data_IF_853689079172
#
_entry.id   IF_853689079172
#
_cell.length_a   1.000
_cell.length_b   1.000
_cell.length_c   1.000
_cell.angle_alpha   90.00
_cell.angle_beta   90.00
_cell.angle_gamma   90.00
#
_symmetry.space_group_name_H-M   'P 1'
#
loop_
_entity.id
_entity.type
_entity.pdbx_description
1 polymer ?
#
# COMPACT_ATOMS: atom_id res chain seq x y z
N UNK A 1 29.37 15.09 4.87
CA UNK A 1 28.43 15.86 5.48
C UNK A 1 26.95 15.63 5.41
N UNK A 2 26.39 15.10 3.90
CA UNK A 2 25.27 15.29 3.34
C UNK A 2 24.79 13.90 3.66
N UNK A 3 25.80 12.57 3.69
CA UNK A 3 25.18 11.51 3.89
C UNK A 3 24.82 10.95 5.23
N UNK A 4 24.81 12.06 6.48
CA UNK A 4 24.29 11.55 7.61
C UNK A 4 22.46 11.36 7.83
N UNK A 5 21.84 12.77 6.66
CA UNK A 5 20.56 13.53 6.97
C UNK A 5 19.44 12.45 6.33
N UNK A 6 19.60 11.40 5.33
CA UNK A 6 18.88 10.18 4.63
C UNK A 6 18.83 9.03 5.76
N UNK A 7 19.23 8.92 6.29
CA UNK A 7 19.19 7.77 7.22
C UNK A 7 18.51 8.42 8.96
N UNK A 8 18.10 9.51 8.81
CA UNK A 8 16.64 10.56 9.69
C UNK A 8 15.78 10.16 9.31
N UNK A 9 15.69 9.96 7.98
CA UNK A 9 13.89 10.04 7.26
C UNK A 9 13.17 8.47 7.47
N UNK A 10 14.21 7.67 7.87
CA UNK A 10 13.88 6.70 7.64
C UNK A 10 13.35 5.82 9.10
N UNK A 11 13.91 6.28 10.05
CA UNK A 11 13.84 6.50 11.53
C UNK A 11 12.30 7.16 11.36
N UNK A 12 12.27 8.58 10.58
CA UNK A 12 11.19 9.30 10.46
C UNK A 12 9.36 8.56 9.79
N UNK A 13 9.78 7.42 9.73
CA UNK A 13 8.48 7.25 9.11
C UNK A 13 7.32 5.90 9.98
N UNK A 14 8.71 5.18 10.19
CA UNK A 14 8.16 3.95 11.32
C UNK A 14 7.56 4.49 12.78
N UNK A 15 8.36 5.12 13.52
CA UNK A 15 8.09 5.67 14.77
C UNK A 15 6.88 6.78 14.31
N UNK A 16 6.12 7.64 13.76
CA UNK A 16 4.88 8.03 13.52
C UNK A 16 4.03 6.89 13.18
N UNK A 17 4.14 5.94 12.16
CA UNK A 17 3.28 4.92 12.63
C UNK A 17 3.14 4.03 13.71
N UNK A 18 3.67 3.80 14.21
CA UNK A 18 3.73 3.11 15.18
C UNK A 18 3.13 4.07 16.37
N UNK A 19 3.54 5.05 16.48
CA UNK A 19 2.87 6.29 17.52
C UNK A 19 1.34 6.29 17.14
N UNK A 20 0.86 6.35 16.20
CA UNK A 20 -0.31 6.12 15.59
C UNK A 20 -1.33 5.22 15.90
N UNK A 21 -0.47 4.21 15.44
CA UNK A 21 -1.09 2.79 16.05
C UNK A 21 -1.66 2.85 17.41
N UNK A 22 -0.54 3.10 18.11
CA UNK A 22 -0.49 3.11 19.71
C UNK A 22 -1.75 3.78 20.12
N UNK A 23 -1.73 5.44 19.76
CA UNK A 23 -2.44 6.91 19.86
C UNK A 23 -4.02 5.69 19.41
N UNK A 24 -3.95 5.47 18.25
CA UNK A 24 -5.93 5.16 17.94
C UNK A 24 -6.30 3.68 18.89
N UNK A 25 -5.51 2.85 19.10
CA UNK A 25 -5.93 1.60 20.28
C UNK A 25 -6.27 2.27 21.74
N UNK A 26 -5.09 2.86 21.92
CA UNK A 26 -5.43 3.90 23.55
C UNK A 26 -6.48 4.57 22.96
N UNK A 27 -7.16 5.13 22.32
CA UNK A 27 -8.15 5.89 22.14
C UNK A 27 -9.05 5.19 22.12
N UNK A 28 -9.48 4.40 20.93
CA UNK A 28 -10.59 3.17 21.00
C UNK A 28 -10.48 2.63 22.22
N UNK A 29 -10.00 2.20 23.24
CA UNK A 29 -10.14 1.53 24.45
C UNK A 29 -10.54 2.99 25.78
N UNK A 30 -10.24 3.44 25.42
CA UNK A 30 -10.38 4.87 26.68
C UNK A 30 -12.32 5.09 26.40
N UNK A 31 -12.27 5.58 24.95
CA UNK A 31 -13.44 5.77 24.53
C UNK A 31 -14.09 5.31 22.99
N UNK A 32 -14.99 3.96 23.23
CA UNK A 32 -14.93 4.12 21.87
C UNK A 32 -15.75 4.48 21.24
N UNK A 33 -16.76 5.10 21.64
CA UNK A 33 -18.19 5.91 21.24
C UNK A 33 -17.51 7.43 20.63
N UNK A 34 -16.26 8.18 21.06
CA UNK A 34 -15.68 9.06 20.87
C UNK A 34 -15.12 8.67 19.68
N UNK A 35 -14.47 7.28 20.25
CA UNK A 35 -13.30 6.97 18.75
C UNK A 35 -14.09 6.87 17.50
N UNK A 36 -15.46 5.99 17.17
CA UNK A 36 -16.33 5.69 16.11
C UNK A 36 -16.65 7.71 15.68
N UNK A 37 -17.26 8.53 16.52
CA UNK A 37 -17.53 9.39 16.42
C UNK A 37 -16.87 10.46 15.07
N UNK A 38 -15.66 10.45 16.01
CA UNK A 38 -14.14 10.87 15.09
C UNK A 38 -13.89 10.27 13.74
N UNK A 39 -13.97 9.26 13.69
CA UNK A 39 -13.34 8.53 12.46
C UNK A 39 -14.82 8.55 11.87
N UNK A 40 -16.02 8.72 11.48
CA UNK A 40 -17.09 8.95 11.30
C UNK A 40 -17.77 10.30 10.81
N UNK A 41 -16.81 11.16 11.02
CA UNK A 41 -17.19 12.30 11.35
C UNK A 41 -16.96 13.01 9.45
N UNK A 42 -18.68 13.77 9.65
CA UNK A 42 -18.66 13.90 8.07
C UNK A 42 -17.94 15.84 7.85
N UNK A 43 -17.05 15.78 7.02
CA UNK A 43 -16.04 16.92 6.78
C UNK A 43 -16.60 18.04 6.04
N UNK A 44 -17.56 17.53 5.30
CA UNK A 44 -18.48 18.83 4.96
C UNK A 44 -19.96 18.78 4.99
N UNK A 45 -20.70 17.88 6.33
CA UNK A 45 -21.49 17.66 6.87
C UNK A 45 -22.69 16.65 6.67
N UNK A 46 -23.49 16.11 7.05
CA UNK A 46 -24.08 15.17 7.64
C UNK A 46 -24.19 14.94 5.78
N UNK A 47 -25.25 15.83 5.03
CA UNK A 47 -26.26 15.69 3.47
C UNK A 47 -25.26 16.18 2.42
N UNK A 48 -23.69 16.20 2.37
CA UNK A 48 -22.98 16.51 1.87
C UNK A 48 -21.97 15.16 1.08
N UNK A 49 -22.53 14.92 -0.08
CA UNK A 49 -21.80 13.74 -0.56
C UNK A 49 -20.98 14.06 -1.83
N UNK A 50 -19.90 13.52 -1.72
CA UNK A 50 -19.26 13.80 -3.11
C UNK A 50 -18.76 12.69 -3.99
N UNK A 51 -18.96 12.92 -5.38
CA UNK A 51 -19.03 11.44 -6.11
C UNK A 51 -20.41 10.38 -5.43
N UNK A 52 -21.31 10.55 -4.75
CA UNK A 52 -22.17 9.29 -4.11
C UNK A 52 -21.58 8.70 -2.53
N UNK A 53 -20.13 9.11 -2.62
CA UNK A 53 -19.94 9.10 -1.06
C UNK A 53 -19.88 10.21 -0.12
N UNK A 54 -20.03 10.01 1.19
CA UNK A 54 -19.88 10.82 2.09
C UNK A 54 -18.54 10.87 2.63
N UNK A 55 -17.69 12.07 2.75
CA UNK A 55 -16.22 12.67 3.20
C UNK A 55 -16.20 12.65 4.47
N UNK A 56 -15.70 11.29 4.98
CA UNK A 56 -15.77 11.82 6.59
C UNK A 56 -13.86 11.08 6.61
N UNK A 57 -13.67 11.45 8.12
CA UNK A 57 -12.68 11.27 8.43
C UNK A 57 -12.08 9.73 7.38
N UNK A 58 -12.79 8.67 8.16
CA UNK A 58 -12.08 7.58 7.33
C UNK A 58 -12.56 7.30 6.00
N UNK A 59 -13.28 8.28 5.07
CA UNK A 59 -12.42 8.35 3.61
C UNK A 59 -11.71 9.12 3.55
N UNK A 60 -10.97 10.11 4.03
CA UNK A 60 -9.84 10.43 3.64
C UNK A 60 -8.72 9.75 4.30
N UNK A 61 -8.28 8.93 5.19
CA UNK A 61 -7.40 7.95 5.43
C UNK A 61 -7.40 6.70 4.74
N UNK A 62 -8.79 6.04 4.54
CA UNK A 62 -8.71 5.24 3.55
C UNK A 62 -8.72 5.40 2.19
N UNK A 63 -9.33 6.00 1.84
CA UNK A 63 -9.42 6.50 0.33
C UNK A 63 -8.05 7.30 -0.54
N UNK A 64 -8.34 8.89 0.11
CA UNK A 64 -6.87 9.55 -0.16
C UNK A 64 -5.52 9.49 0.13
N UNK A 65 -5.48 8.91 1.20
CA UNK A 65 -3.89 8.51 1.79
C UNK A 65 -3.60 7.19 0.71
N UNK A 66 -4.24 6.27 0.88
CA UNK A 66 -3.55 4.96 -0.18
C UNK A 66 -3.97 5.14 -1.28
N UNK A 67 -4.28 6.33 -1.89
CA UNK A 67 -4.30 6.89 -3.55
C UNK A 67 -2.58 7.65 -3.29
N UNK A 68 -2.40 8.26 -2.28
CA UNK A 68 -0.82 9.10 -2.05
C UNK A 68 -0.11 7.40 -2.01
N UNK A 69 -0.45 6.97 -1.14
CA UNK A 69 0.69 5.45 -0.77
C UNK A 69 0.70 4.71 -2.10
N UNK A 70 0.04 4.39 -2.44
CA UNK A 70 0.28 3.30 -4.10
C UNK A 70 0.50 3.91 -5.13
N UNK A 71 0.56 5.15 -4.65
CA UNK A 71 1.29 6.40 -6.02
C UNK A 71 2.29 6.14 -5.60
N UNK A 72 2.94 6.16 -4.54
CA UNK A 72 4.00 6.08 -4.29
C UNK A 72 4.75 4.75 -4.31
N UNK A 73 4.13 3.59 -4.04
CA UNK A 73 4.38 2.33 -4.26
C UNK A 73 4.50 2.13 -5.91
N UNK A 74 4.03 2.61 -6.64
CA UNK A 74 3.51 2.39 -7.85
C UNK A 74 5.17 2.69 -8.79
N UNK A 75 5.48 4.42 -8.45
CA UNK A 75 6.46 5.30 -8.88
C UNK A 75 7.71 3.95 -8.43
N UNK A 76 7.62 3.81 -7.13
CA UNK A 76 9.02 2.90 -6.19
C UNK A 76 9.51 1.68 -7.48
N UNK A 77 7.67 0.69 -7.60
CA UNK A 77 7.95 -0.61 -8.95
C UNK A 77 8.68 -0.08 -9.93
N UNK A 78 8.17 0.93 -10.65
CA UNK A 78 8.44 1.41 -11.78
C UNK A 78 10.01 1.88 -12.18
N UNK A 79 10.45 2.53 -10.70
CA UNK A 79 12.03 3.33 -10.92
C UNK A 79 12.91 1.97 -10.57
N UNK A 80 12.34 0.80 -9.84
CA UNK A 80 13.00 -0.28 -9.82
C UNK A 80 13.51 -1.44 -10.97
N UNK A 81 12.03 -1.38 -11.60
CA UNK A 81 12.48 -1.96 -13.33
C UNK A 81 13.02 -1.45 -14.05
N UNK A 82 13.14 0.06 -13.78
CA UNK A 82 14.02 0.75 -15.24
C UNK A 82 15.79 0.56 -15.04
N UNK A 83 16.42 1.06 -16.22
CA UNK A 83 17.96 0.62 -16.63
C UNK A 83 18.25 1.55 -15.18
N UNK A 84 19.19 0.64 -14.09
CA UNK A 84 19.94 1.08 -13.21
C UNK A 84 19.35 0.59 -11.71
N UNK A 85 17.96 0.22 -11.60
CA UNK A 85 17.11 0.19 -10.66
C UNK A 85 17.32 -1.46 -10.36
N UNK A 86 16.71 -1.52 -8.42
CA UNK A 86 17.35 -3.00 -7.86
C UNK A 86 16.86 -4.20 -8.82
N UNK A 87 15.91 -4.16 -9.70
CA UNK A 87 14.98 -5.04 -10.26
C UNK A 87 15.48 -5.11 -11.92
N UNK A 88 16.83 -4.51 -12.17
CA UNK A 88 17.10 -4.42 -13.36
C UNK A 88 18.64 -5.30 -13.72
N UNK A 89 18.82 -5.85 -14.25
CA UNK A 89 17.96 -6.89 -15.06
C UNK A 89 17.46 -8.04 -14.69
N UNK A 90 16.24 -7.72 -15.25
CA UNK A 90 14.99 -9.32 -14.84
C UNK A 90 15.91 -10.30 -13.97
N UNK A 91 17.18 -10.97 -14.51
CA UNK A 91 17.30 -12.06 -13.82
C UNK A 91 17.21 -12.13 -12.10
N UNK A 92 17.61 -10.88 -12.30
CA UNK A 92 17.97 -10.65 -10.42
C UNK A 92 16.70 -10.29 -9.79
N UNK A 93 15.69 -9.86 -10.36
CA UNK A 93 14.14 -9.96 -10.03
C UNK A 93 13.54 -11.28 -9.70
N UNK A 94 14.28 -12.67 -10.09
CA UNK A 94 13.68 -13.80 -10.29
C UNK A 94 13.50 -14.41 -8.50
N UNK A 95 14.90 -13.98 -7.75
CA UNK A 95 15.13 -14.41 -6.22
C UNK A 95 13.68 -13.43 -5.36
N UNK A 96 13.73 -12.34 -5.62
CA UNK A 96 12.42 -11.61 -4.75
C UNK A 96 11.11 -12.13 -5.42
N UNK A 97 11.15 -11.93 -6.71
CA UNK A 97 9.50 -12.77 -7.12
C UNK A 97 9.24 -14.20 -6.46
N UNK A 98 10.37 -14.69 -6.41
CA UNK A 98 9.84 -16.82 -6.36
C UNK A 98 9.53 -16.35 -4.52
N UNK A 99 10.60 -15.04 -3.82
CA UNK A 99 9.88 -15.04 -2.32
C UNK A 99 8.96 -14.18 -2.18
N UNK A 100 8.30 -13.59 -2.78
CA UNK A 100 6.93 -12.64 -2.82
C UNK A 100 5.67 -13.87 -3.23
N UNK A 101 5.89 -14.80 -3.95
CA UNK A 101 4.97 -15.70 -4.15
C UNK A 101 4.89 -16.61 -3.63
N UNK A 102 5.97 -16.90 -2.56
CA UNK A 102 6.23 -17.89 -1.10
C UNK A 102 5.24 -17.12 -0.17
N UNK A 103 5.53 -15.33 0.04
CA UNK A 103 4.95 -14.60 0.66
C UNK A 103 3.52 -14.15 0.36
N UNK A 104 3.01 -14.90 -0.42
CA UNK A 104 1.48 -14.72 -1.06
C UNK A 104 0.38 -16.02 -0.86
N UNK A 105 1.24 -17.53 -1.43
CA UNK A 105 0.72 -18.22 -1.44
C UNK A 105 0.68 -18.92 0.02
N UNK A 106 1.57 -18.79 1.11
CA UNK A 106 2.22 -19.70 2.42
C UNK A 106 0.67 -18.94 3.23
N UNK A 107 0.57 -17.60 3.70
CA UNK A 107 -0.14 -17.08 3.99
C UNK A 107 -1.89 -17.18 3.79
N UNK A 108 -1.54 -17.34 2.26
CA UNK A 108 -3.25 -17.39 1.92
C UNK A 108 -3.87 -18.94 1.87
N UNK A 109 -2.98 -19.58 1.89
CA UNK A 109 -3.27 -21.29 2.16
C UNK A 109 -3.20 -21.68 3.37
N UNK A 110 -2.67 -21.56 4.04
CA UNK A 110 -2.58 -21.31 5.20
C UNK A 110 -3.93 -20.89 6.28
N UNK A 111 -4.36 -19.47 5.51
CA UNK A 111 -5.66 -19.24 5.90
C UNK A 111 -6.75 -20.02 6.01
N UNK A 112 -7.01 -20.43 4.50
CA UNK A 112 -8.24 -20.88 3.92
C UNK A 112 -7.68 -22.54 4.21
N UNK A 113 -6.99 -23.31 4.79
CA UNK A 113 -6.92 -24.09 5.88
C UNK A 113 -7.66 -24.41 7.05
N UNK A 114 -6.98 -22.91 7.79
CA UNK A 114 -7.57 -22.81 9.04
C UNK A 114 -9.12 -22.71 8.82
N UNK A 115 -9.42 -21.72 7.85
CA UNK A 115 -11.02 -21.08 7.67
C UNK A 115 -11.82 -22.92 7.71
N UNK A 116 -11.00 -23.77 6.52
CA UNK A 116 -11.76 -24.95 6.74
C UNK A 116 -11.75 -25.69 8.05
N UNK A 117 -10.76 -25.76 8.46
CA UNK A 117 -10.76 -26.56 9.50
C UNK A 117 -11.80 -26.45 10.49
N UNK A 118 -11.65 -24.77 10.91
CA UNK A 118 -12.84 -24.56 12.08
C UNK A 118 -14.15 -23.99 11.73
N UNK A 119 -14.86 -23.96 10.21
CA UNK A 119 -15.60 -23.70 10.07
C UNK A 119 -16.25 -24.74 8.77
N UNK A 120 -15.43 -25.75 8.49
CA UNK A 120 -15.90 -26.31 6.93
C UNK A 120 -16.90 -27.05 6.97
N UNK A 121 -18.24 -26.91 7.99
CA UNK A 121 -19.61 -27.55 7.92
C UNK A 121 -20.12 -26.30 9.07
N UNK A 122 -20.25 -24.99 8.99
CA UNK A 122 -20.78 -23.90 8.86
C UNK A 122 -20.95 -23.43 7.67
N UNK A 123 -21.99 -22.31 7.95
CA UNK A 123 -23.24 -21.61 6.52
C UNK A 123 -21.65 -20.34 6.83
N UNK A 124 -21.03 -19.83 7.62
CA UNK A 124 -19.92 -18.96 7.54
C UNK A 124 -18.84 -18.78 6.82
N UNK A 125 -18.73 -20.46 6.91
CA UNK A 125 -17.13 -20.80 5.52
C UNK A 125 -17.01 -19.94 4.59
N UNK A 126 -18.15 -19.36 3.90
CA UNK A 126 -18.07 -18.75 2.77
C UNK A 126 -17.60 -17.41 2.98
N UNK A 127 -17.94 -16.48 4.04
CA UNK A 127 -18.13 -15.30 4.97
C UNK A 127 -16.40 -15.66 4.99
N UNK A 128 -15.98 -16.11 5.34
CA UNK A 128 -14.70 -16.52 6.48
C UNK A 128 -13.74 -16.61 4.96
N UNK A 129 -13.34 -17.52 4.26
CA UNK A 129 -13.15 -17.54 3.48
C UNK A 129 -12.83 -16.17 2.46
N UNK A 130 -13.57 -15.34 2.44
CA UNK A 130 -13.48 -14.35 1.26
C UNK A 130 -12.44 -13.41 2.00
N UNK A 131 -11.85 -13.34 2.84
CA UNK A 131 -11.08 -12.86 3.76
C UNK A 131 -9.36 -13.43 3.61
N UNK A 132 -9.48 -14.30 2.18
CA UNK A 132 -8.31 -14.66 2.33
C UNK A 132 -6.89 -14.07 1.58
N UNK A 133 -7.47 -12.89 0.91
CA UNK A 133 -5.94 -11.72 1.06
C UNK A 133 -6.09 -11.12 2.00
N UNK A 134 -6.08 -10.87 2.92
CA UNK A 134 -6.02 -10.10 4.16
C UNK A 134 -4.45 -10.83 4.67
N UNK A 135 -4.44 -11.96 4.52
CA UNK A 135 -2.65 -12.43 5.39
C UNK A 135 -1.94 -12.31 4.25
N UNK A 136 -2.31 -11.82 2.90
CA UNK A 136 -1.08 -12.06 2.08
C UNK A 136 -0.89 -10.14 2.31
N UNK A 137 -1.10 -9.02 2.98
CA UNK A 137 -0.55 -7.99 2.82
C UNK A 137 0.55 -7.34 3.99
N UNK A 138 1.67 -7.09 3.30
CA UNK A 138 2.96 -6.69 4.46
C UNK A 138 3.23 -4.84 4.33
N UNK A 139 3.22 -4.55 5.39
CA UNK A 139 3.47 -3.70 5.96
C UNK A 139 5.10 -3.68 6.07
N UNK A 140 5.45 -2.24 4.49
CA UNK A 140 6.55 -2.38 4.25
C UNK A 140 7.82 -1.27 5.35
N UNK A 141 6.74 0.01 6.46
CA UNK A 141 7.66 0.77 7.24
C UNK A 141 8.08 -0.11 8.43
N UNK A 142 7.01 -1.33 8.79
CA UNK A 142 7.33 -2.00 10.02
C UNK A 142 8.10 -3.09 9.66
N UNK A 143 8.25 -3.88 8.27
CA UNK A 143 8.87 -4.83 8.17
C UNK A 143 10.44 -4.41 7.98
N UNK A 144 10.58 -3.22 7.44
CA UNK A 144 12.18 -2.65 7.12
C UNK A 144 12.51 -2.27 8.67
N UNK A 145 11.57 -1.86 9.35
CA UNK A 145 12.10 -1.21 10.82
C UNK A 145 12.88 -2.62 11.57
N UNK A 146 11.65 -3.31 11.66
CA UNK A 146 11.84 -4.73 12.28
C UNK A 146 13.43 -5.73 11.58
N UNK A 147 13.64 -5.33 10.39
CA UNK A 147 14.67 -5.95 9.81
C UNK A 147 16.01 -5.11 10.22
N UNK A 148 16.03 -3.66 9.78
CA UNK A 148 16.88 -2.62 10.55
C UNK A 148 17.57 -3.17 11.88
N UNK A 149 16.71 -3.44 13.17
CA UNK A 149 16.70 -3.90 14.73
C UNK A 149 17.44 -4.93 14.19
N UNK A 150 16.91 -6.16 13.99
CA UNK A 150 17.11 -7.71 14.03
C UNK A 150 18.58 -7.66 13.20
N UNK A 151 19.14 -7.69 11.90
CA UNK A 151 20.21 -7.74 11.58
C UNK A 151 21.12 -6.67 11.12
N UNK A 152 20.85 -5.21 11.50
CA UNK A 152 21.84 -4.01 11.80
C UNK A 152 21.00 -3.31 10.14
N UNK A 153 21.52 -1.71 10.48
CA UNK A 153 21.29 -1.16 9.16
C UNK A 153 21.69 -1.43 7.93
N UNK A 154 23.42 -1.94 7.79
CA UNK A 154 24.00 -1.94 6.65
C UNK A 154 23.73 -3.91 6.53
N UNK A 155 23.09 -4.43 6.56
CA UNK A 155 23.00 -5.88 6.35
C UNK A 155 22.39 -5.66 5.37
N UNK A 156 22.80 -6.90 4.04
CA UNK A 156 22.11 -6.79 2.69
C UNK A 156 20.41 -7.37 2.78
N UNK A 157 20.45 -8.06 3.69
CA UNK A 157 18.74 -8.74 4.24
C UNK A 157 17.74 -7.52 4.17
N UNK A 158 18.35 -6.13 4.54
CA UNK A 158 17.56 -5.02 4.79
C UNK A 158 16.89 -4.53 3.56
N UNK A 159 17.66 -4.72 2.93
CA UNK A 159 17.62 -4.20 1.48
C UNK A 159 16.78 -4.88 0.43
N UNK A 160 17.11 -6.33 0.35
CA UNK A 160 16.62 -7.34 0.00
C UNK A 160 14.45 -7.29 0.45
N UNK A 161 14.86 -7.44 2.12
CA UNK A 161 13.32 -7.43 2.17
C UNK A 161 12.44 -6.15 1.34
N UNK A 162 13.33 -5.01 1.97
CA UNK A 162 12.91 -3.64 1.02
C UNK A 162 12.25 -3.80 -0.60
N UNK A 163 12.67 -4.74 -0.85
CA UNK A 163 12.59 -5.32 -2.03
C UNK A 163 11.55 -5.69 -2.27
N UNK A 164 11.23 -7.08 -1.37
CA UNK A 164 10.50 -8.11 -1.33
C UNK A 164 8.97 -7.43 -1.09
N UNK A 165 8.87 -6.81 0.41
CA UNK A 165 8.12 -5.73 0.34
C UNK A 165 7.09 -4.71 -0.67
N UNK A 166 7.87 -4.16 -1.31
CA UNK A 166 7.72 -3.60 -2.81
C UNK A 166 6.64 -4.62 -3.55
N UNK A 167 7.53 -5.91 -3.94
CA UNK A 167 6.57 -6.31 -4.87
C UNK A 167 5.47 -6.86 -4.08
N UNK A 168 5.25 -7.43 -3.16
CA UNK A 168 4.63 -7.92 -2.27
C UNK A 168 3.20 -7.37 -2.02
N UNK A 169 3.47 -5.88 -2.26
CA UNK A 169 2.35 -4.49 -2.32
C UNK A 169 1.96 -4.07 -3.79
N UNK A 170 2.21 -4.67 -4.65
CA UNK A 170 2.31 -4.62 -5.74
C UNK A 170 1.15 -5.54 -6.18
N UNK A 171 1.65 -6.98 -5.46
CA UNK A 171 0.81 -7.93 -6.00
C UNK A 171 -0.91 -7.72 -4.92
N UNK A 172 -0.47 -7.50 -3.81
CA UNK A 172 -1.58 -6.97 -2.99
C UNK A 172 -2.19 -6.45 -3.55
N UNK A 173 -2.20 -5.00 -4.14
CA UNK A 173 -2.85 -4.33 -4.90
C UNK A 173 -3.76 -5.09 -6.10
N UNK A 174 -3.40 -5.97 -6.66
CA UNK A 174 -3.83 -7.36 -7.34
C UNK A 174 -4.50 -7.97 -7.16
N UNK A 175 -4.45 -8.48 -6.18
CA UNK A 175 -5.28 -9.20 -5.46
C UNK A 175 -6.64 -8.01 -4.95
N UNK A 176 -6.68 -7.44 -4.43
CA UNK A 176 -7.19 -6.53 -3.73
C UNK A 176 -8.18 -5.97 -5.33
N UNK A 177 -8.11 -5.21 -6.22
CA UNK A 177 -8.26 -4.72 -7.14
C UNK A 177 -9.28 -5.85 -8.16
N UNK A 178 -8.79 -7.28 -8.21
CA UNK A 178 -9.77 -8.30 -9.21
C UNK A 178 -10.73 -8.90 -8.21
N UNK A 179 -9.96 -9.20 -6.76
CA UNK A 179 -10.71 -10.27 -6.07
C UNK A 179 -11.89 -9.32 -4.96
N UNK A 180 -11.85 -8.24 -4.85
CA UNK A 180 -12.22 -7.34 -3.87
C UNK A 180 -13.23 -6.17 -4.50
N UNK A 181 -13.77 -6.33 -5.64
CA UNK A 181 -14.76 -5.35 -6.20
C UNK A 181 -15.82 -4.76 -5.24
N UNK A 182 -15.93 -3.45 -4.59
CA UNK A 182 -17.14 -2.76 -3.79
C UNK A 182 -18.09 -2.96 -4.78
N UNK A 183 -19.10 -3.49 -4.44
CA UNK A 183 -20.16 -3.96 -5.30
C UNK A 183 -21.54 -2.57 -5.02
N UNK A 184 -21.06 -1.79 -4.53
CA UNK A 184 -22.07 -0.30 -4.43
C UNK A 184 -21.41 0.67 -5.31
N UNK A 185 -20.14 0.60 -5.77
CA UNK A 185 -19.44 0.81 -6.59
C UNK A 185 -18.87 0.32 -7.53
N UNK A 186 -19.23 -0.35 -8.90
CA UNK A 186 -18.95 -1.56 -9.65
C UNK A 186 -17.57 -0.68 -10.43
N UNK A 187 -16.48 -0.83 -10.51
CA UNK A 187 -15.75 -0.12 -11.57
C UNK A 187 -15.92 -0.45 -12.43
N UNK A 188 -16.14 1.61 -12.90
CA UNK A 188 -16.51 1.69 -14.32
C UNK A 188 -15.26 2.35 -14.75
N UNK A 189 -15.09 1.23 -16.26
CA UNK A 189 -14.14 1.62 -16.89
C UNK A 189 -13.68 3.10 -17.95
N UNK A 190 -14.87 3.70 -17.57
CA UNK A 190 -14.74 5.26 -17.67
C UNK A 190 -14.22 5.90 -17.18
N UNK A 191 -13.82 5.76 -16.03
CA UNK A 191 -12.85 6.03 -15.23
C UNK A 191 -11.59 6.10 -15.60
N UNK A 192 -11.26 5.33 -16.58
CA UNK A 192 -9.96 5.10 -16.73
C UNK A 192 -9.20 6.22 -17.68
N UNK A 193 -10.23 7.04 -18.68
CA UNK A 193 -9.67 8.06 -19.04
C UNK A 193 -9.54 9.26 -18.08
N UNK A 194 -9.70 9.32 -17.18
CA UNK A 194 -9.07 9.92 -15.92
C UNK A 194 -7.68 10.14 -15.80
N UNK A 195 -7.01 8.91 -16.11
CA UNK A 195 -5.80 8.07 -15.74
C UNK A 195 -4.90 8.64 -17.02
N UNK A 196 -5.56 7.92 -18.38
CA UNK A 196 -5.43 8.11 -19.46
C UNK A 196 -5.11 10.13 -19.64
N UNK A 197 -6.01 10.57 -19.43
CA UNK A 197 -5.99 12.35 -19.18
C UNK A 197 -4.73 12.96 -18.43
N UNK A 198 -4.58 12.29 -17.14
CA UNK A 198 -3.76 12.41 -16.49
C UNK A 198 -1.95 11.85 -16.80
N UNK A 199 -2.05 10.91 -17.40
CA UNK A 199 -0.83 10.34 -18.55
C UNK A 199 -0.67 11.72 -19.54
N UNK A 200 -1.73 12.02 -20.39
CA UNK A 200 -1.27 13.16 -21.08
C UNK A 200 -0.56 14.20 -20.97
N UNK A 201 -1.18 15.00 -19.49
CA UNK A 201 -0.69 15.99 -19.47
C UNK A 201 0.62 15.89 -18.65
N UNK A 202 1.02 14.56 -18.18
CA UNK A 202 2.15 14.52 -17.51
C UNK A 202 3.03 14.32 -18.96
N UNK A 203 3.01 13.68 -19.92
CA UNK A 203 3.54 13.79 -20.99
C UNK A 203 3.76 14.95 -21.35
N UNK A 204 2.69 15.97 -21.58
CA UNK A 204 2.78 17.44 -22.07
C UNK A 204 4.10 18.06 -21.42
N UNK A 205 3.94 18.09 -19.90
CA UNK A 205 4.63 18.63 -18.82
C UNK A 205 5.91 17.87 -19.18
N UNK A 206 6.44 16.80 -19.22
CA UNK A 206 7.48 16.05 -19.79
C UNK A 206 8.12 16.83 -21.13
N UNK A 207 7.86 16.86 -22.26
CA UNK A 207 8.08 17.29 -23.03
C UNK A 207 8.31 18.72 -22.95
N UNK A 208 7.50 19.70 -22.51
CA UNK A 208 7.74 21.04 -22.40
C UNK A 208 9.23 21.15 -21.58
N UNK A 209 9.22 20.49 -20.21
CA UNK A 209 10.57 20.74 -19.49
C UNK A 209 12.00 20.00 -20.39
N UNK A 210 11.79 19.44 -21.39
CA UNK A 210 13.14 18.93 -22.19
C UNK A 210 13.00 20.23 -23.19
N UNK A 211 12.48 20.94 -23.34
CA UNK A 211 12.41 22.01 -24.22
C UNK A 211 13.40 23.02 -23.64
N UNK A 212 12.89 23.41 -22.40
CA UNK A 212 13.32 24.64 -21.94
C UNK A 212 14.90 24.44 -21.23
N UNK A 213 15.29 23.05 -21.09
CA UNK A 213 16.46 22.39 -20.74
C UNK A 213 17.82 22.75 -22.08
N UNK A 214 16.95 22.71 -22.97
CA UNK A 214 18.11 22.86 -24.16
C UNK A 214 17.83 24.52 -24.75
N UNK A 215 17.87 25.48 -24.00
CA UNK A 215 18.02 26.88 -24.06
C UNK A 215 18.58 27.35 -23.50
N UNK A 216 18.83 26.42 -22.26
CA UNK A 216 20.10 27.27 -20.90
C UNK A 216 21.20 26.40 -20.72
N UNK A 217 21.16 25.46 -21.80
CA UNK A 217 22.55 24.61 -22.12
C UNK A 217 23.49 25.53 -23.01
#
# INVERSE_FOLDING_TARGET
MIRAHHIDLLQRFSIPLIIGVIAGLVFANIDAHAYHVMVDYHIFGDDTEIFGKAVTVHFLGNEIFMVFFFGIATKEITQSVLPGGSLNPIPKAINPLMGTLGGVFGPAGMFLLLAWVFYGGGDDLGTVANGWGIPTATDIALAWLVARIVFGASHPAVSFLLLLAVADDAIGLGIIAVFYPDSEHPAAPSWLSLVVAGMVVAYIIRRFRYRIGQFTS
#
